data_IF_446360106752
#
_entry.id   IF_446360106752
#
_cell.length_a   1.000
_cell.length_b   1.000
_cell.length_c   1.000
_cell.angle_alpha   90.00
_cell.angle_beta   90.00
_cell.angle_gamma   90.00
#
_symmetry.space_group_name_H-M   'P 1'
#
loop_
_entity.id
_entity.type
_entity.pdbx_description
1 polymer ?
#
# COMPACT_ATOMS: atom_id res chain seq x y z
N UNK A 1 0.37 -4.60 -16.87
CA UNK A 1 0.71 -4.71 -15.48
C UNK A 1 -0.73 -5.07 -15.65
N UNK A 2 -0.57 -6.23 -14.77
CA UNK A 2 -1.87 -7.19 -14.27
C UNK A 2 -2.38 -7.36 -12.72
N UNK A 3 -0.76 -7.27 -12.12
CA UNK A 3 -1.05 -7.50 -10.71
C UNK A 3 -0.26 -6.14 -9.82
N UNK A 4 -1.02 -5.98 -9.00
CA UNK A 4 -0.38 -4.65 -8.44
C UNK A 4 -0.52 -4.86 -6.47
N UNK A 5 -0.13 -4.06 -5.70
CA UNK A 5 0.43 -4.02 -4.51
C UNK A 5 -1.16 -2.82 -4.03
N UNK A 6 -1.73 -2.99 -2.93
CA UNK A 6 -3.03 -1.84 -2.49
C UNK A 6 -2.25 -1.81 -1.44
N UNK A 7 -2.38 -0.42 -0.70
CA UNK A 7 -1.85 -0.43 1.13
C UNK A 7 -2.88 1.34 0.64
N UNK A 8 -3.24 1.00 2.20
CA UNK A 8 -4.14 2.39 1.97
C UNK A 8 -5.09 1.84 3.15
N UNK A 9 -6.02 2.83 3.56
CA UNK A 9 -6.72 2.06 5.29
C UNK A 9 -7.00 1.01 5.19
N UNK A 10 -7.64 0.08 6.08
CA UNK A 10 -7.92 -1.50 6.08
C UNK A 10 -9.38 -1.56 5.56
N UNK A 11 -10.35 0.04 5.27
CA UNK A 11 -11.25 -0.24 4.68
C UNK A 11 -11.25 -0.27 3.11
N UNK A 12 -9.78 0.30 2.66
CA UNK A 12 -9.30 0.47 1.19
C UNK A 12 -8.93 -0.93 1.11
N UNK A 13 -8.37 -1.56 1.73
CA UNK A 13 -7.83 -3.09 1.34
C UNK A 13 -8.77 -3.87 1.61
N UNK A 14 -9.77 -4.10 2.50
CA UNK A 14 -10.29 -5.19 2.58
C UNK A 14 -11.72 -4.84 2.02
N UNK A 15 -12.15 -3.91 1.51
CA UNK A 15 -13.25 -3.69 1.08
C UNK A 15 -13.25 -3.86 -1.00
N UNK A 16 -14.44 -3.96 -1.44
CA UNK A 16 -14.58 -4.43 -2.86
C UNK A 16 -14.65 -3.10 -3.44
N UNK A 17 -15.29 -2.55 -2.67
CA UNK A 17 -15.23 -0.84 -3.73
C UNK A 17 -14.09 -0.75 -4.67
N UNK A 18 -13.04 -0.42 -3.78
CA UNK A 18 -11.85 -0.35 -5.04
C UNK A 18 -10.92 -1.45 -5.51
N UNK A 19 -10.79 -2.46 -4.81
CA UNK A 19 -10.19 -3.94 -5.64
C UNK A 19 -10.93 -4.45 -6.52
N UNK A 20 -12.36 -4.05 -6.31
CA UNK A 20 -13.67 -4.92 -7.70
C UNK A 20 -13.51 -4.12 -8.61
N UNK A 21 -13.60 -2.68 -8.23
CA UNK A 21 -13.20 -1.68 -9.60
C UNK A 21 -12.20 -1.97 -10.47
N UNK A 22 -11.15 -1.91 -9.97
CA UNK A 22 -10.24 -2.37 -10.22
C UNK A 22 -9.78 -3.69 -11.22
N UNK A 23 -10.25 -4.51 -10.76
CA UNK A 23 -10.43 -5.96 -11.44
C UNK A 23 -11.13 -5.89 -12.63
N UNK A 24 -12.69 -5.56 -11.95
CA UNK A 24 -14.00 -5.11 -13.28
C UNK A 24 -13.60 -4.58 -14.04
N UNK A 25 -13.18 -3.51 -14.29
CA UNK A 25 -12.92 -2.57 -15.19
C UNK A 25 -11.26 -2.71 -15.99
N UNK A 26 -10.90 -2.95 -15.14
CA UNK A 26 -9.10 -3.12 -15.87
C UNK A 26 -8.17 -4.81 -16.00
N UNK A 27 -9.41 -5.31 -15.16
CA UNK A 27 -8.72 -6.81 -14.66
C UNK A 27 -6.94 -6.65 -14.13
N UNK A 28 -7.30 -5.69 -13.19
CA UNK A 28 -6.05 -5.58 -12.55
C UNK A 28 -6.38 -6.29 -11.27
N UNK A 29 -5.32 -7.58 -10.73
CA UNK A 29 -5.91 -7.99 -9.66
C UNK A 29 -4.40 -7.29 -8.35
N UNK A 30 -5.50 -6.89 -7.73
CA UNK A 30 -4.91 -6.26 -6.44
C UNK A 30 -4.52 -7.36 -5.09
N UNK A 31 -2.81 -7.21 -4.28
CA UNK A 31 -2.70 -7.92 -3.55
C UNK A 31 -2.22 -6.85 -2.40
N UNK A 32 -3.26 -7.22 -1.05
CA UNK A 32 -3.01 -6.88 0.04
C UNK A 32 -2.16 -7.49 1.38
N UNK A 33 -1.93 -6.69 2.00
CA UNK A 33 -0.96 -7.11 2.86
C UNK A 33 -1.70 -8.03 4.01
N UNK A 34 -1.15 -9.02 4.62
CA UNK A 34 -1.94 -9.84 5.91
C UNK A 34 -2.31 -9.08 7.00
N UNK A 35 -3.53 -9.90 7.88
CA UNK A 35 -3.99 -9.18 8.60
C UNK A 35 -3.36 -8.10 9.69
N UNK A 36 -2.49 -8.48 10.49
CA UNK A 36 -1.58 -7.68 11.06
C UNK A 36 -0.93 -6.87 10.66
N UNK A 37 -0.45 -6.61 9.26
CA UNK A 37 0.28 -5.81 8.62
C UNK A 37 -0.88 -4.86 8.52
N UNK A 38 -1.87 -5.08 7.70
CA UNK A 38 -2.90 -4.11 7.41
C UNK A 38 -3.03 -3.59 8.55
N UNK A 39 -3.69 -3.70 10.07
CA UNK A 39 -3.98 -3.24 11.05
C UNK A 39 -2.54 -2.53 11.90
N UNK A 40 -1.80 -2.56 11.74
CA UNK A 40 -0.48 -1.92 11.51
C UNK A 40 -0.30 -0.64 10.75
N UNK A 41 -0.30 -0.53 9.36
CA UNK A 41 -0.57 -0.15 8.01
C UNK A 41 -1.75 0.95 8.42
N UNK A 42 -2.91 0.26 9.01
CA UNK A 42 -4.13 1.41 9.39
C UNK A 42 -3.51 2.31 10.77
N UNK A 43 -3.02 1.76 11.78
CA UNK A 43 -2.54 2.50 12.91
C UNK A 43 -1.79 3.59 12.47
N UNK A 44 -0.79 3.24 11.60
CA UNK A 44 0.25 4.32 11.42
C UNK A 44 -0.59 5.74 10.76
N UNK A 45 -1.13 5.03 9.67
CA UNK A 45 -2.11 6.31 9.10
C UNK A 45 -2.72 7.33 9.81
N UNK A 46 -3.27 6.58 10.76
CA UNK A 46 -4.30 7.54 11.48
C UNK A 46 -3.47 7.99 12.66
N UNK A 47 -2.53 7.30 13.28
CA UNK A 47 -1.58 7.75 14.52
C UNK A 47 -0.50 8.59 13.92
N UNK A 48 0.09 8.42 13.23
CA UNK A 48 1.25 9.02 12.13
C UNK A 48 0.44 10.02 11.75
N UNK A 49 0.77 9.56 10.63
CA UNK A 49 0.54 10.12 9.35
C UNK A 49 -1.01 11.31 9.20
N UNK A 50 -1.95 11.24 9.57
CA UNK A 50 -2.88 11.61 9.74
C UNK A 50 -2.35 12.88 10.57
N UNK A 51 -1.49 12.85 11.31
CA UNK A 51 -0.81 13.89 12.70
C UNK A 51 0.04 14.82 12.10
N UNK A 52 0.63 14.61 10.94
CA UNK A 52 1.92 15.26 10.16
C UNK A 52 3.07 14.30 10.53
N UNK A 53 3.14 12.98 11.43
CA UNK A 53 4.45 12.51 11.93
C UNK A 53 4.73 11.45 10.64
N UNK A 54 6.37 11.94 10.75
CA UNK A 54 6.73 10.86 9.49
C UNK A 54 7.86 9.97 9.87
N UNK A 55 8.07 9.06 10.98
CA UNK A 55 8.58 8.44 11.01
C UNK A 55 10.05 7.53 10.46
N UNK A 56 10.92 7.24 10.76
CA UNK A 56 11.94 6.29 9.77
C UNK A 56 11.60 4.70 10.09
N UNK A 57 10.74 4.61 11.42
CA UNK A 57 10.25 2.94 11.80
C UNK A 57 8.94 3.05 10.73
N UNK A 58 8.30 4.00 10.28
CA UNK A 58 6.87 3.75 10.02
C UNK A 58 7.57 3.33 8.45
N UNK A 59 8.30 4.34 7.55
CA UNK A 59 9.20 4.14 6.73
C UNK A 59 9.81 2.86 6.24
N UNK A 60 10.48 2.67 7.22
CA UNK A 60 10.94 0.92 7.14
C UNK A 60 10.29 -0.01 7.07
N UNK A 61 8.79 0.02 7.95
CA UNK A 61 8.02 -0.93 8.01
C UNK A 61 7.09 -1.03 6.80
N UNK A 62 6.83 0.26 5.92
CA UNK A 62 5.97 0.22 4.68
C UNK A 62 7.31 -0.08 3.28
N UNK A 63 8.22 0.14 3.98
CA UNK A 63 9.16 -0.38 2.32
C UNK A 63 9.48 -2.42 2.68
N UNK A 64 9.31 -2.47 4.01
CA UNK A 64 9.23 -4.11 3.96
C UNK A 64 8.13 -5.06 3.91
N UNK A 65 6.83 -4.19 4.06
CA UNK A 65 5.62 -4.56 3.18
C UNK A 65 5.36 -4.57 2.13
N UNK A 66 6.08 -3.46 0.83
CA UNK A 66 6.54 -3.44 -0.18
C UNK A 66 7.01 -4.66 -0.74
N UNK A 67 8.34 -4.55 0.19
CA UNK A 67 9.51 -5.89 -0.56
C UNK A 67 8.24 -6.90 -0.69
N UNK A 68 7.87 -7.53 0.87
CA UNK A 68 7.10 -9.04 0.51
C UNK A 68 6.33 -8.98 -0.55
N UNK A 69 5.23 -7.94 -0.73
CA UNK A 69 4.25 -8.15 -1.60
C UNK A 69 4.91 -8.09 -3.18
N UNK A 70 6.07 -7.13 -3.21
CA UNK A 70 6.90 -7.82 -4.87
C UNK A 70 7.35 -9.49 -5.14
N UNK A 71 7.90 -9.60 -3.83
CA UNK A 71 8.17 -11.43 -3.82
C UNK A 71 6.58 -12.04 -3.86
N UNK A 72 5.60 -11.47 -3.72
CA UNK A 72 4.20 -12.66 -4.08
C UNK A 72 4.10 -11.87 -5.34
N UNK A 73 4.76 -10.93 -6.56
CA UNK A 73 4.59 -10.95 -8.17
C UNK A 73 4.02 -9.81 -7.74
N UNK A 74 3.53 -8.59 -6.76
CA UNK A 74 2.97 -7.27 -7.58
C UNK A 74 4.21 -6.57 -8.52
N UNK A 75 3.92 -5.88 -9.16
CA UNK A 75 4.57 -5.17 -9.97
C UNK A 75 4.61 -3.97 -10.06
N UNK A 76 4.08 -3.42 -8.89
CA UNK A 76 3.60 -2.21 -9.10
C UNK A 76 3.46 -1.81 -7.37
N UNK A 77 3.05 -0.46 -6.81
CA UNK A 77 2.14 -0.35 -5.61
C UNK A 77 1.34 1.03 -5.79
N UNK A 78 -0.10 0.88 -5.57
CA UNK A 78 -1.14 1.88 -5.63
C UNK A 78 -1.13 2.12 -3.90
N UNK A 79 -0.84 3.45 -3.63
CA UNK A 79 -1.00 4.35 -2.66
C UNK A 79 -2.13 4.73 -2.76
N UNK A 80 -3.06 4.13 -1.43
CA UNK A 80 -4.40 4.53 -1.45
C UNK A 80 -5.08 5.30 -0.67
N UNK A 81 -3.73 6.31 0.20
CA UNK A 81 -3.73 7.62 1.10
C UNK A 81 -2.59 8.50 0.31
N UNK A 82 -2.64 10.16 0.17
CA UNK A 82 -2.29 11.00 -0.43
C UNK A 82 -0.93 11.10 0.57
N UNK A 83 -0.98 10.87 1.89
CA UNK A 83 0.14 10.76 3.02
C UNK A 83 0.74 9.66 2.95
N UNK A 84 0.77 8.62 2.51
CA UNK A 84 2.05 7.19 2.04
C UNK A 84 2.59 7.58 0.71
N UNK A 85 2.41 8.54 -0.13
CA UNK A 85 3.23 9.39 -0.97
C UNK A 85 4.09 10.13 -0.36
N UNK A 86 4.47 10.60 1.53
CA UNK A 86 5.06 11.77 1.78
C UNK A 86 6.17 10.67 2.44
N UNK A 87 5.93 9.53 2.55
CA UNK A 87 6.82 8.45 3.30
C UNK A 87 7.87 8.07 2.75
N UNK A 88 8.26 9.40 1.47
CA UNK A 88 9.56 8.52 0.49
C UNK A 88 9.54 7.15 -0.01
N UNK A 89 8.66 6.22 -0.02
CA UNK A 89 8.71 5.26 -0.39
C UNK A 89 8.76 4.95 -1.93
N UNK A 90 8.40 5.82 -2.26
CA UNK A 90 8.61 6.16 -4.15
C UNK A 90 9.48 6.10 -4.50
N UNK A 91 11.10 6.06 -3.55
CA UNK A 91 11.91 6.23 -4.32
C UNK A 91 13.16 4.70 -4.39
N UNK A 92 12.41 3.76 -3.48
CA UNK A 92 13.24 2.33 -2.82
C UNK A 92 13.26 1.27 -3.73
N UNK A 93 11.86 1.28 -4.37
CA UNK A 93 12.16 0.01 -5.20
C UNK A 93 10.57 -0.17 -6.10
N UNK A 94 10.59 0.39 -7.37
CA UNK A 94 9.48 0.33 -8.06
C UNK A 94 9.67 1.31 -9.75
N UNK A 95 9.97 0.37 -10.89
CA UNK A 95 9.89 1.38 -12.01
C UNK A 95 8.62 2.03 -12.18
N UNK A 96 7.28 1.35 -11.29
CA UNK A 96 6.11 1.99 -11.70
C UNK A 96 5.46 2.87 -10.86
N UNK A 97 6.13 3.20 -9.72
CA UNK A 97 5.20 4.39 -9.26
C UNK A 97 4.66 5.42 -9.88
N UNK A 98 3.63 5.43 -10.36
CA UNK A 98 3.30 7.02 -11.01
C UNK A 98 2.38 7.96 -9.72
#
# INVERSE_FOLDING_TARGET
MTRVALLGTRYTMEQDFYRGRLTEQFSINCLIPEADERAKINQIIFEELCLGQFTEASRTYYAQVIARLAEQGAQGVIFGCTEIGFTGARRAQCSACV
#
